data_IF_905512330927
#
_entry.id   IF_905512330927
#
_cell.length_a   1.000
_cell.length_b   1.000
_cell.length_c   1.000
_cell.angle_alpha   90.00
_cell.angle_beta   90.00
_cell.angle_gamma   90.00
#
_symmetry.space_group_name_H-M   'P 1'
#
loop_
_entity.id
_entity.type
_entity.pdbx_description
1 polymer ?
#
# COMPACT_ATOMS: atom_id res chain seq x y z
N UNK A 1 -45.68 36.06 -17.79
CA UNK A 1 -46.17 34.21 -17.64
C UNK A 1 -45.00 34.03 -18.49
N UNK A 2 -43.62 33.37 -18.07
CA UNK A 2 -44.28 33.23 -16.46
C UNK A 2 -42.11 33.02 -16.08
N UNK A 3 -41.71 33.27 -15.04
CA UNK A 3 -40.14 32.80 -14.70
C UNK A 3 -40.14 31.63 -14.04
N UNK A 4 -41.30 30.75 -14.09
CA UNK A 4 -41.22 29.16 -14.35
C UNK A 4 -40.64 28.61 -14.98
N UNK A 5 -40.33 28.73 -16.04
CA UNK A 5 -39.57 27.82 -16.75
C UNK A 5 -37.94 27.99 -16.71
N UNK A 6 -37.48 28.73 -16.04
CA UNK A 6 -36.01 28.41 -15.95
C UNK A 6 -36.04 27.72 -14.22
N UNK A 7 -36.78 27.49 -13.46
CA UNK A 7 -36.50 27.30 -12.10
C UNK A 7 -36.80 25.59 -12.41
N UNK A 8 -37.37 24.88 -13.60
CA UNK A 8 -37.95 23.29 -13.46
C UNK A 8 -36.37 22.70 -13.83
N UNK A 9 -35.31 23.17 -14.34
CA UNK A 9 -33.99 22.94 -14.78
C UNK A 9 -33.58 22.77 -13.41
N UNK A 10 -33.37 23.12 -12.83
CA UNK A 10 -32.81 23.44 -11.25
C UNK A 10 -33.07 22.64 -10.05
N UNK A 11 -34.64 21.72 -10.38
CA UNK A 11 -34.59 21.35 -9.35
C UNK A 11 -34.77 19.39 -9.46
N UNK A 12 -34.13 18.75 -10.89
CA UNK A 12 -33.57 18.00 -10.77
C UNK A 12 -32.49 17.59 -10.40
N UNK A 13 -31.43 18.61 -10.06
CA UNK A 13 -30.23 18.15 -9.28
C UNK A 13 -29.99 17.87 -8.20
N UNK A 14 -31.54 17.66 -7.09
CA UNK A 14 -31.73 17.37 -5.76
C UNK A 14 -32.01 15.69 -5.70
N UNK A 15 -32.91 15.52 -6.44
CA UNK A 15 -32.98 13.80 -6.94
C UNK A 15 -31.62 12.87 -7.22
N UNK A 16 -30.66 13.24 -8.10
CA UNK A 16 -29.16 12.36 -8.29
C UNK A 16 -28.74 12.73 -7.20
N UNK A 17 -28.71 13.67 -5.94
CA UNK A 17 -27.47 13.35 -4.89
C UNK A 17 -28.89 12.29 -4.04
N UNK A 18 -29.70 12.17 -3.81
CA UNK A 18 -30.66 11.21 -3.06
C UNK A 18 -30.05 10.20 -3.48
N UNK A 19 -30.48 9.54 -4.72
CA UNK A 19 -29.75 8.53 -5.09
C UNK A 19 -28.49 7.49 -5.07
N UNK A 20 -27.58 8.67 -5.17
CA UNK A 20 -25.96 8.83 -4.64
C UNK A 20 -26.04 8.14 -3.36
N UNK A 21 -26.37 8.59 -2.52
CA UNK A 21 -27.01 8.42 -0.76
C UNK A 21 -27.30 7.16 -0.66
N UNK A 22 -28.23 6.57 -1.60
CA UNK A 22 -28.86 5.36 -1.05
C UNK A 22 -28.29 4.43 -2.06
N UNK A 23 -27.30 4.51 -2.80
CA UNK A 23 -26.59 3.06 -3.43
C UNK A 23 -25.32 3.22 -2.49
N UNK A 24 -25.31 3.94 -1.64
CA UNK A 24 -23.62 3.55 -0.40
C UNK A 24 -23.69 2.51 0.20
N UNK A 25 -23.71 1.16 -0.53
CA UNK A 25 -23.51 -0.05 0.25
C UNK A 25 -22.97 -0.92 -0.90
N UNK A 26 -21.97 -1.18 -1.26
CA UNK A 26 -21.17 -2.20 -1.13
C UNK A 26 -20.16 -2.31 -1.97
N UNK A 27 -18.87 -1.08 -1.99
CA UNK A 27 -17.56 -1.15 -2.17
C UNK A 27 -16.60 -1.11 -0.99
N UNK A 28 -16.69 -0.88 0.49
CA UNK A 28 -16.16 -0.95 1.27
C UNK A 28 -15.82 -2.30 1.77
N UNK A 29 -16.77 -3.40 1.57
CA UNK A 29 -16.41 -4.75 2.23
C UNK A 29 -15.35 -5.56 1.23
N UNK A 30 -15.21 -5.03 -0.30
CA UNK A 30 -14.75 -5.47 -1.41
C UNK A 30 -13.01 -4.96 -1.35
N UNK A 31 -13.24 -3.51 -0.63
CA UNK A 31 -12.02 -3.01 -0.63
C UNK A 31 -10.90 -3.50 0.60
N UNK A 32 -11.92 -3.65 1.48
CA UNK A 32 -11.11 -4.24 2.89
C UNK A 32 -10.32 -5.46 2.59
N UNK A 33 -10.45 -6.60 1.82
CA UNK A 33 -10.38 -7.84 1.30
C UNK A 33 -9.18 -7.94 0.45
N UNK A 34 -9.17 -6.54 -0.18
CA UNK A 34 -7.85 -6.36 -1.00
C UNK A 34 -6.65 -6.09 -0.52
N UNK A 35 -7.02 -5.36 0.51
CA UNK A 35 -5.82 -4.53 1.22
C UNK A 35 -5.30 -5.82 2.45
N UNK A 36 -6.07 -6.32 2.89
CA UNK A 36 -5.56 -7.32 3.71
C UNK A 36 -5.21 -8.72 2.95
N UNK A 37 -5.53 -8.76 1.74
CA UNK A 37 -4.88 -9.79 0.89
C UNK A 37 -3.53 -9.64 0.59
N UNK A 38 -3.68 -8.24 0.12
CA UNK A 38 -2.40 -7.74 -0.44
C UNK A 38 -1.05 -7.25 0.70
N UNK A 39 -1.65 -7.13 1.52
CA UNK A 39 -0.41 -6.74 3.35
C UNK A 39 -0.30 -8.50 3.39
N UNK A 40 -1.42 -9.58 3.60
CA UNK A 40 -1.17 -10.83 3.85
C UNK A 40 0.21 -11.29 2.83
N UNK A 41 0.15 -11.36 1.83
CA UNK A 41 0.77 -11.80 0.38
C UNK A 41 2.35 -11.14 0.69
N UNK A 42 2.49 -9.68 0.71
CA UNK A 42 3.55 -8.72 1.19
C UNK A 42 4.24 -9.85 2.30
N UNK A 43 3.92 -9.92 3.38
CA UNK A 43 4.30 -10.01 4.39
C UNK A 43 4.58 -11.72 4.72
N UNK A 44 4.38 -12.61 4.34
CA UNK A 44 4.10 -14.10 3.85
C UNK A 44 5.26 -13.94 2.94
N UNK A 45 5.88 -13.35 2.30
CA UNK A 45 6.53 -13.23 0.95
C UNK A 45 7.76 -12.99 2.11
N UNK A 46 7.70 -11.87 2.87
CA UNK A 46 9.38 -11.50 3.28
C UNK A 46 9.22 -11.94 4.51
N UNK A 47 8.47 -12.80 5.48
CA UNK A 47 8.54 -14.33 6.48
C UNK A 47 9.20 -15.80 5.31
N UNK A 48 9.11 -15.81 4.37
CA UNK A 48 9.51 -17.09 3.67
C UNK A 48 11.25 -16.76 3.21
N UNK A 49 10.60 -15.41 2.76
CA UNK A 49 12.31 -15.21 2.01
C UNK A 49 13.56 -15.32 2.60
N UNK A 50 13.14 -14.55 4.27
CA UNK A 50 14.24 -14.86 5.44
C UNK A 50 13.61 -16.02 5.93
N UNK A 51 13.60 -16.78 5.97
CA UNK A 51 13.36 -17.93 6.71
C UNK A 51 13.12 -17.68 8.14
N UNK A 52 12.40 -16.74 8.26
CA UNK A 52 12.06 -16.04 9.75
C UNK A 52 10.50 -16.32 10.73
N UNK A 53 11.01 -17.33 12.05
CA UNK A 53 9.20 -17.07 12.96
C UNK A 53 9.68 -15.52 13.31
N UNK A 54 8.69 -15.25 12.59
CA UNK A 54 8.24 -13.65 13.08
C UNK A 54 7.06 -14.31 14.51
N UNK A 55 7.50 -14.06 15.42
CA UNK A 55 6.80 -14.10 16.46
C UNK A 55 5.73 -12.12 16.47
N UNK A 56 4.26 -12.65 16.85
CA UNK A 56 3.84 -11.94 16.57
C UNK A 56 2.88 -10.76 17.55
N UNK A 57 3.87 -11.26 18.73
CA UNK A 57 3.72 -10.09 19.92
C UNK A 57 4.99 -9.38 19.96
N UNK A 58 5.85 -9.54 18.68
CA UNK A 58 6.91 -8.61 18.61
C UNK A 58 6.69 -7.17 18.34
N UNK A 59 6.99 -6.09 18.99
CA UNK A 59 6.80 -4.56 18.54
C UNK A 59 7.29 -4.33 17.62
N UNK A 60 8.25 -5.19 16.47
CA UNK A 60 9.43 -4.61 15.50
C UNK A 60 8.21 -5.11 14.48
N UNK A 61 7.63 -6.64 14.90
CA UNK A 61 7.24 -7.05 13.48
C UNK A 61 5.61 -5.72 13.37
N UNK A 62 4.95 -5.45 14.35
CA UNK A 62 3.51 -4.60 14.61
C UNK A 62 4.20 -3.66 13.76
N UNK A 63 5.40 -2.92 14.39
CA UNK A 63 5.64 -1.79 13.21
C UNK A 63 5.72 -2.04 11.90
N UNK A 64 6.87 -3.07 11.54
CA UNK A 64 6.62 -3.44 10.22
C UNK A 64 5.38 -3.84 9.73
N UNK A 65 4.25 -4.31 9.65
CA UNK A 65 2.95 -4.52 9.74
C UNK A 65 2.55 -3.08 9.02
N UNK A 66 2.40 -2.76 10.19
CA UNK A 66 1.80 -0.82 10.09
C UNK A 66 2.52 -0.04 9.12
N UNK A 67 4.36 -0.36 8.48
CA UNK A 67 4.87 0.20 7.08
C UNK A 67 4.05 -0.54 5.92
N UNK A 68 4.23 -1.57 6.19
CA UNK A 68 3.04 -2.49 4.92
C UNK A 68 1.95 -1.90 4.75
N UNK A 69 1.12 -1.26 5.90
CA UNK A 69 -0.14 -1.17 5.52
C UNK A 69 -0.24 0.21 5.11
N UNK A 70 0.58 0.94 5.32
CA UNK A 70 1.03 2.09 4.17
C UNK A 70 1.61 2.26 3.44
N UNK A 71 2.55 1.59 2.89
CA UNK A 71 2.48 1.23 1.47
C UNK A 71 1.30 0.81 0.87
N UNK A 72 0.61 -0.14 1.40
CA UNK A 72 -0.67 -0.77 0.77
C UNK A 72 -1.80 0.24 0.06
N UNK A 73 -2.02 1.35 1.75
CA UNK A 73 -2.83 2.19 1.07
C UNK A 73 -2.31 3.04 -0.05
N UNK A 74 -1.28 3.66 0.39
CA UNK A 74 -0.31 4.34 -1.35
C UNK A 74 -0.73 4.01 -2.55
N UNK A 75 -0.54 2.56 -2.44
CA UNK A 75 -0.38 1.84 -3.41
C UNK A 75 -2.25 1.82 -3.98
N UNK A 76 -3.01 1.56 -2.97
CA UNK A 76 -4.55 1.92 -3.53
C UNK A 76 -5.48 2.97 -3.93
N UNK A 77 -4.30 3.90 -3.63
CA UNK A 77 -4.84 5.34 -3.97
C UNK A 77 -4.18 6.25 -4.45
N UNK A 78 -3.51 5.51 -5.70
CA UNK A 78 -2.35 5.71 -6.81
C UNK A 78 -1.26 7.08 -6.15
N UNK A 79 -1.44 6.90 -5.06
CA UNK A 79 -0.25 7.85 -4.46
C UNK A 79 1.17 6.98 -4.02
N UNK A 80 1.58 6.60 -4.86
CA UNK A 80 3.20 6.13 -4.59
C UNK A 80 4.09 6.80 -4.76
N UNK A 81 5.47 7.03 -3.90
CA UNK A 81 6.32 7.76 -3.62
C UNK A 81 6.65 7.88 -5.09
N UNK A 82 6.88 8.99 -6.06
CA UNK A 82 7.60 9.40 -6.73
C UNK A 82 9.25 8.87 -7.02
N UNK A 83 9.82 8.80 -7.85
CA UNK A 83 11.53 8.54 -8.13
C UNK A 83 12.39 10.28 -7.85
N UNK A 84 12.40 10.48 -6.89
CA UNK A 84 13.07 11.97 -6.91
C UNK A 84 14.28 11.32 -5.94
N UNK A 85 14.97 10.63 -5.44
CA UNK A 85 15.89 10.56 -4.17
C UNK A 85 17.33 8.90 -5.30
N UNK A 86 17.57 9.34 -6.34
CA UNK A 86 18.55 8.68 -7.17
C UNK A 86 19.65 7.56 -6.06
N UNK A 87 20.21 9.00 -4.88
CA UNK A 87 21.25 8.55 -4.48
C UNK A 87 20.79 7.70 -3.22
N UNK A 88 19.75 8.01 -2.71
CA UNK A 88 19.48 7.95 -1.55
C UNK A 88 19.24 5.83 -1.91
N UNK A 89 18.38 5.75 -2.62
CA UNK A 89 18.13 4.14 -3.25
C UNK A 89 19.36 3.35 -3.38
N UNK A 90 20.62 4.28 -4.05
CA UNK A 90 21.59 3.48 -4.43
C UNK A 90 22.30 3.10 -2.95
N UNK A 91 22.38 4.02 -1.75
CA UNK A 91 23.01 3.71 -0.87
C UNK A 91 22.29 2.79 0.10
N UNK A 92 21.01 2.84 -0.12
CA UNK A 92 20.28 1.80 0.60
C UNK A 92 20.50 0.21 -0.09
N UNK A 93 20.53 0.47 -1.24
CA UNK A 93 20.98 -0.56 -1.72
C UNK A 93 22.90 -1.22 -1.42
N UNK A 94 23.05 -0.44 -1.38
CA UNK A 94 24.90 -0.71 -0.81
C UNK A 94 25.04 -0.74 0.68
N UNK A 95 24.37 -0.19 1.24
CA UNK A 95 24.26 -0.78 3.19
C UNK A 95 23.07 -1.82 3.74
N UNK A 96 22.44 -1.96 2.55
CA UNK A 96 21.02 -2.90 2.94
C UNK A 96 20.93 -3.84 1.82
N UNK A 97 21.56 -5.02 1.43
CA UNK A 97 21.52 -5.39 0.52
C UNK A 97 20.16 -7.01 0.66
N UNK A 98 20.71 -7.23 1.39
CA UNK A 98 19.58 -8.34 1.86
C UNK A 98 18.13 -7.83 1.85
N UNK A 99 17.88 -6.71 2.26
CA UNK A 99 16.55 -5.96 2.56
C UNK A 99 16.49 -5.40 1.54
N UNK A 100 17.03 -5.14 0.75
CA UNK A 100 16.72 -4.67 -1.10
C UNK A 100 16.21 -5.70 -2.11
N UNK A 101 16.77 -7.01 -1.96
CA UNK A 101 16.47 -8.27 -2.59
C UNK A 101 15.16 -9.07 -2.08
N UNK A 102 14.84 -8.73 -0.94
CA UNK A 102 13.65 -8.87 -0.68
C UNK A 102 12.56 -7.89 -1.33
N UNK A 103 12.78 -6.51 -0.86
CA UNK A 103 12.09 -5.22 -1.58
C UNK A 103 11.99 -5.54 -3.03
N UNK A 104 12.75 -6.22 -3.85
CA UNK A 104 12.75 -6.55 -5.42
C UNK A 104 12.12 -7.46 -5.28
N UNK A 105 12.23 -8.76 -4.70
CA UNK A 105 11.08 -9.60 -5.17
C UNK A 105 9.58 -9.25 -4.48
N UNK A 106 9.16 -8.48 -3.77
CA UNK A 106 7.74 -7.54 -3.68
C UNK A 106 7.65 -6.94 -4.90
N UNK A 107 8.70 -5.91 -5.34
CA UNK A 107 8.24 -5.03 -6.61
C UNK A 107 8.23 -6.49 -7.41
N UNK A 108 8.71 -7.20 -7.88
CA UNK A 108 7.97 -8.47 -8.44
C UNK A 108 6.47 -9.11 -8.89
N UNK A 109 6.71 -9.37 -7.31
CA UNK A 109 5.61 -9.89 -6.99
C UNK A 109 3.91 -9.06 -7.39
N UNK A 110 4.27 -7.73 -7.28
CA UNK A 110 3.35 -6.63 -7.93
C UNK A 110 3.23 -6.70 -9.10
N UNK A 111 4.38 -6.15 -9.86
CA UNK A 111 4.39 -6.26 -11.48
C UNK A 111 3.63 -7.43 -11.46
N UNK A 112 3.24 -8.74 -11.45
CA UNK A 112 3.00 -10.01 -11.85
C UNK A 112 1.00 -9.64 -11.68
N UNK A 113 1.33 -9.61 -10.38
CA UNK A 113 -0.21 -9.61 -9.80
C UNK A 113 -0.86 -8.53 -9.92
N UNK A 114 -0.78 -7.10 -10.30
CA UNK A 114 -1.45 -5.89 -10.77
C UNK A 114 -0.99 -5.31 -12.03
N UNK A 115 0.07 -5.26 -12.58
CA UNK A 115 0.94 -4.74 -13.72
C UNK A 115 1.11 -3.60 -13.19
N UNK A 116 1.57 -3.06 -12.08
CA UNK A 116 1.74 -1.54 -11.65
C UNK A 116 3.33 -1.88 -11.66
N UNK A 117 4.58 -0.61 -12.06
CA UNK A 117 5.40 -1.24 -11.43
C UNK A 117 5.76 -0.08 -10.18
N UNK A 118 6.32 -0.45 -8.74
CA UNK A 118 6.82 0.37 -8.04
C UNK A 118 8.33 1.60 -8.18
N UNK A 119 8.19 2.44 -8.20
CA UNK A 119 9.41 3.34 -7.30
C UNK A 119 10.54 3.20 -6.84
N UNK A 120 11.18 3.62 -6.99
CA UNK A 120 12.56 3.01 -6.24
C UNK A 120 12.57 3.73 -5.01
N UNK A 121 11.56 4.73 -4.60
CA UNK A 121 11.44 5.66 -3.57
C UNK A 121 10.90 4.66 -2.65
N UNK A 122 9.64 4.15 -2.78
CA UNK A 122 9.16 3.30 -2.32
C UNK A 122 9.89 1.53 -2.27
N UNK A 123 10.53 1.45 -2.75
CA UNK A 123 11.77 0.14 -2.95
C UNK A 123 12.83 -0.10 -1.43
N UNK A 124 12.87 1.78 -1.43
CA UNK A 124 13.93 2.29 -0.44
C UNK A 124 13.23 2.41 0.63
N UNK A 125 11.84 2.89 0.67
CA UNK A 125 10.80 2.84 1.78
C UNK A 125 10.96 1.19 2.22
N UNK A 126 10.34 0.29 1.64
CA UNK A 126 10.22 -1.16 1.63
C UNK A 126 11.32 -1.40 2.68
N UNK A 127 12.74 -1.53 1.62
CA UNK A 127 14.14 -2.10 2.66
C UNK A 127 14.52 -1.47 3.98
N UNK A 128 14.23 -0.13 4.33
CA UNK A 128 14.88 0.22 5.18
C UNK A 128 13.84 -0.05 6.81
N UNK A 129 12.31 -0.49 6.08
CA UNK A 129 11.99 -1.00 7.21
C UNK A 129 11.98 -2.74 7.25
N UNK A 130 12.35 -3.23 6.25
CA UNK A 130 12.39 -4.42 6.60
C UNK A 130 14.24 -4.47 7.32
N UNK A 131 14.94 -4.34 6.96
CA UNK A 131 16.23 -4.00 7.21
C UNK A 131 16.37 -4.21 9.11
N UNK A 132 15.33 -3.24 9.52
CA UNK A 132 14.91 -2.38 10.86
C UNK A 132 14.23 -4.15 11.36
N UNK A 133 13.40 -4.74 10.53
CA UNK A 133 13.15 -5.97 10.94
C UNK A 133 13.93 -6.99 11.09
N UNK A 134 14.56 -7.13 10.21
CA UNK A 134 16.32 -8.18 10.12
C UNK A 134 16.86 -8.12 11.68
N UNK A 135 17.29 -5.76 11.92
CA UNK A 135 18.03 -6.19 12.53
C UNK A 135 17.87 -6.60 14.15
N UNK A 136 16.64 -6.36 14.21
CA UNK A 136 16.35 -6.93 15.59
C UNK A 136 15.69 -8.28 15.94
N UNK A 137 16.00 -8.97 14.79
CA UNK A 137 15.56 -10.36 14.91
C UNK A 137 17.55 -11.04 15.07
N UNK A 138 18.24 -10.61 14.89
CA UNK A 138 19.87 -11.14 15.21
C UNK A 138 19.87 -11.25 16.59
N UNK A 139 19.26 -9.91 17.52
CA UNK A 139 19.39 -9.54 18.55
C UNK A 139 18.52 -10.66 19.20
N UNK A 140 18.11 -11.37 19.02
CA UNK A 140 17.67 -12.90 19.73
C UNK A 140 18.53 -13.81 19.90
#
# INVERSE_FOLDING_TARGET
MTHWAYNYQKRRSCYRLSLNYALGEKSDSKDGMKYAKMIGSIVNLVRYTLNMKMDQENIHYSRFITHVKFFVERFYADKLLSDQEKMLFEQIAHLYPQAMDVAFKIKDYIKQVHSIVIPNDELTYLAVHIHRLISYQQLK
#
